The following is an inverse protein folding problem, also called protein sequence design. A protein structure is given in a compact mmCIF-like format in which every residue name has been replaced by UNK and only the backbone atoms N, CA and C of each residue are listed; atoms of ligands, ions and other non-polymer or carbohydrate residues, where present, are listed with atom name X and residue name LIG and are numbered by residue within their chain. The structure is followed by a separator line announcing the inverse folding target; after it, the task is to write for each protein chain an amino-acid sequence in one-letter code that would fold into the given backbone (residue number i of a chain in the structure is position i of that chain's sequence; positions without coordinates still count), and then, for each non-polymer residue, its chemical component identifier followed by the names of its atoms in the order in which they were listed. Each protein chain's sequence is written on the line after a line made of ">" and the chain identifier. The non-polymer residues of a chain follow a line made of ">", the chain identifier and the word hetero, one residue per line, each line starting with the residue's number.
data_IF_758134383485
#
_entry.id   IF_758134383485
#
_cell.length_a   1.000
_cell.length_b   1.000
_cell.length_c   1.000
_cell.angle_alpha   90.00
_cell.angle_beta   90.00
_cell.angle_gamma   90.00
#
_symmetry.space_group_name_H-M   'P 1'
#
loop_
_entity.id
_entity.type
_entity.pdbx_description
1 polymer ?
#
# COMPACT_ATOMS: atom_id res chain seq x y z
N UNK A 1 0.59 -14.07 -13.33
CA UNK A 1 0.20 -14.26 -12.16
C UNK A 1 -1.19 -13.61 -11.24
N UNK A 2 -0.07 -12.20 -11.05
CA UNK A 2 -1.49 -11.24 -10.75
C UNK A 2 -2.76 -10.98 -11.25
N UNK A 3 -2.71 -10.70 -12.47
CA UNK A 3 -3.74 -10.66 -13.12
C UNK A 3 -4.56 -12.30 -13.47
N UNK A 4 -4.55 -13.44 -13.21
CA UNK A 4 -4.68 -14.78 -13.19
C UNK A 4 -5.37 -14.68 -11.32
N UNK A 5 -4.79 -14.06 -10.56
CA UNK A 5 -5.64 -14.48 -9.08
C UNK A 5 -6.73 -13.01 -9.00
N UNK A 6 -6.27 -11.78 -9.93
CA UNK A 6 -7.59 -11.04 -10.08
C UNK A 6 -8.75 -11.55 -10.71
N UNK A 7 -8.65 -12.26 -11.78
CA UNK A 7 -9.39 -12.83 -12.71
C UNK A 7 -10.69 -13.94 -11.87
N UNK A 8 -9.54 -15.20 -11.36
CA UNK A 8 -10.35 -15.80 -10.61
C UNK A 8 -10.97 -15.40 -9.02
N UNK A 9 -10.46 -13.94 -8.68
CA UNK A 9 -10.92 -13.75 -7.47
C UNK A 9 -12.15 -12.67 -8.08
N UNK A 10 -12.28 -12.15 -9.09
CA UNK A 10 -13.79 -11.72 -9.76
C UNK A 10 -14.63 -12.70 -9.84
N UNK A 11 -13.94 -13.83 -10.64
CA UNK A 11 -15.24 -14.93 -10.62
C UNK A 11 -15.96 -15.36 -9.78
N UNK A 12 -14.87 -15.84 -8.48
CA UNK A 12 -15.46 -15.97 -7.13
C UNK A 12 -16.41 -15.06 -6.51
N UNK A 13 -15.98 -13.73 -6.92
CA UNK A 13 -17.27 -12.72 -6.46
C UNK A 13 -18.46 -12.37 -6.91
N UNK A 14 -18.40 -12.78 -8.00
CA UNK A 14 -19.66 -12.61 -8.88
C UNK A 14 -20.29 -13.73 -8.43
N UNK A 15 -20.17 -14.47 -7.56
CA UNK A 15 -21.53 -15.93 -7.26
C UNK A 15 -22.06 -15.56 -6.22
N UNK A 16 -23.46 -15.49 -6.70
CA UNK A 16 -24.41 -15.23 -5.57
C UNK A 16 -24.39 -15.38 -4.42
N UNK A 17 -23.88 -16.72 -3.89
CA UNK A 17 -23.70 -16.83 -2.37
C UNK A 17 -22.06 -15.39 -1.54
N UNK A 18 -21.49 -14.76 -2.87
CA UNK A 18 -20.70 -13.90 -2.55
C UNK A 18 -21.08 -12.68 -1.89
N UNK A 19 -22.28 -12.53 -2.37
CA UNK A 19 -23.33 -11.18 -2.38
C UNK A 19 -24.26 -11.66 -0.54
N UNK A 20 -24.43 -10.61 -0.12
CA UNK A 20 -25.68 -10.85 1.13
C UNK A 20 -27.07 -10.73 0.81
N UNK A 21 -26.92 -9.89 -0.62
CA UNK A 21 -28.36 -10.37 -0.79
C UNK A 21 -28.54 -11.60 -1.75
N UNK A 22 -27.45 -12.11 -2.33
CA UNK A 22 -28.05 -13.65 -3.15
C UNK A 22 -27.97 -13.14 -4.59
N UNK A 23 -27.17 -11.88 -4.77
CA UNK A 23 -27.89 -11.73 -6.36
C UNK A 23 -26.54 -11.68 -6.81
N UNK A 24 -26.54 -11.59 -8.49
CA UNK A 24 -24.87 -12.09 -9.26
C UNK A 24 -24.19 -10.50 -9.11
N UNK A 25 -23.33 -10.39 -8.86
CA UNK A 25 -22.58 -8.77 -8.76
C UNK A 25 -22.24 -9.09 -10.01
N UNK A 26 -22.16 -7.53 -10.50
CA UNK A 26 -21.82 -7.16 -12.22
C UNK A 26 -20.47 -7.50 -12.14
N UNK A 27 -19.86 -7.85 -13.00
CA UNK A 27 -18.43 -8.18 -13.43
C UNK A 27 -18.04 -7.08 -13.40
N UNK A 28 -17.85 -5.75 -13.83
CA UNK A 28 -16.68 -4.65 -13.35
C UNK A 28 -16.58 -3.94 -12.04
N UNK A 29 -17.50 -4.29 -11.13
CA UNK A 29 -17.49 -4.21 -9.92
C UNK A 29 -16.85 -5.57 -8.85
N UNK A 30 -16.98 -6.49 -9.40
CA UNK A 30 -16.37 -7.77 -8.91
C UNK A 30 -14.66 -7.42 -9.52
N UNK A 31 -14.69 -6.91 -10.80
CA UNK A 31 -13.09 -7.39 -11.15
C UNK A 31 -12.51 -5.75 -10.54
N UNK A 32 -13.30 -5.01 -10.26
CA UNK A 32 -12.70 -3.47 -9.51
C UNK A 32 -12.49 -4.00 -7.70
N UNK A 33 -13.41 -4.52 -7.44
CA UNK A 33 -13.18 -4.97 -5.88
C UNK A 33 -11.89 -6.06 -5.92
N UNK A 34 -11.95 -7.07 -7.00
CA UNK A 34 -11.06 -8.13 -6.75
C UNK A 34 -9.36 -7.72 -6.94
N UNK A 35 -9.33 -6.34 -7.79
CA UNK A 35 -8.18 -5.95 -8.49
C UNK A 35 -7.68 -5.04 -7.16
N UNK A 36 -8.82 -4.36 -6.20
CA UNK A 36 -8.42 -3.46 -5.17
C UNK A 36 -8.05 -4.40 -4.13
N UNK A 37 -8.35 -5.75 -3.61
CA UNK A 37 -8.07 -6.55 -3.08
C UNK A 37 -6.51 -7.31 -3.18
N UNK A 38 -6.63 -7.70 -4.45
CA UNK A 38 -5.20 -8.38 -4.80
C UNK A 38 -4.06 -7.36 -4.71
N UNK A 39 -4.53 -5.99 -5.57
CA UNK A 39 -3.36 -5.40 -5.83
C UNK A 39 -2.61 -4.48 -4.07
N UNK A 40 -3.75 -4.67 -2.77
CA UNK A 40 -3.75 -4.01 -1.79
C UNK A 40 -4.31 -2.79 -1.47
N UNK A 41 -4.95 -2.37 -2.20
CA UNK A 41 -5.65 -0.77 -2.12
C UNK A 41 -6.49 -0.12 -1.79
N UNK A 42 -7.81 -0.73 -1.54
CA UNK A 42 -8.60 -0.62 -0.44
C UNK A 42 -9.75 0.24 -0.99
N UNK A 43 -9.59 1.08 -2.52
CA UNK A 43 -10.99 1.31 -3.14
C UNK A 43 -11.58 0.58 -3.27
N UNK A 44 -13.62 0.98 -3.21
CA UNK A 44 -14.48 0.24 -3.21
C UNK A 44 -15.15 0.93 -3.67
N UNK A 45 -16.48 0.02 -4.52
CA UNK A 45 -17.24 0.62 -5.83
C UNK A 45 -18.68 0.26 -4.64
N UNK A 46 -18.80 -1.16 -3.76
CA UNK A 46 -19.90 -1.68 -3.14
C UNK A 46 -19.19 -1.46 -1.14
N UNK A 47 -20.12 -1.12 -0.66
CA UNK A 47 -19.66 -1.32 0.86
C UNK A 47 -19.14 -3.03 1.27
N UNK A 48 -17.90 -2.60 1.83
CA UNK A 48 -17.34 -4.80 2.35
C UNK A 48 -18.49 -4.82 3.34
N UNK A 49 -18.75 -4.48 4.16
CA UNK A 49 -19.69 -5.31 5.11
C UNK A 49 -20.82 -5.45 5.22
N UNK A 50 -21.61 -4.34 3.98
CA UNK A 50 -23.33 -4.09 3.63
C UNK A 50 -23.08 -5.32 2.51
N UNK A 51 -22.71 -5.34 1.74
CA UNK A 51 -22.43 -6.27 0.04
C UNK A 51 -22.40 -7.09 -0.03
N UNK A 52 -21.04 -7.87 1.10
CA UNK A 52 -20.08 -9.40 0.74
C UNK A 52 -20.70 -10.04 2.20
N UNK A 53 -21.56 -11.43 1.72
CA UNK A 53 -21.64 -12.12 2.62
C UNK A 53 -20.00 -12.50 3.12
N UNK A 54 -20.63 -13.41 4.35
CA UNK A 54 -19.35 -13.94 4.81
C UNK A 54 -18.31 -15.02 4.41
N UNK A 55 -18.74 -15.53 2.99
CA UNK A 55 -18.55 -16.09 2.30
C UNK A 55 -17.42 -15.19 1.38
N UNK A 56 -18.02 -13.95 0.70
CA UNK A 56 -17.42 -12.99 -0.13
C UNK A 56 -16.47 -12.36 0.95
N UNK A 57 -16.25 -12.09 2.15
CA UNK A 57 -15.73 -11.42 2.93
C UNK A 57 -14.37 -12.37 2.90
N UNK A 58 -14.42 -13.96 3.28
CA UNK A 58 -13.35 -14.53 3.38
C UNK A 58 -12.80 -14.33 2.21
N UNK A 59 -13.44 -14.32 1.24
CA UNK A 59 -13.02 -14.44 -0.24
C UNK A 59 -11.69 -13.26 -0.52
N UNK A 60 -12.50 -12.03 -0.02
CA UNK A 60 -11.61 -10.81 -0.12
C UNK A 60 -10.30 -11.04 1.08
N UNK A 61 -10.60 -11.79 2.28
CA UNK A 61 -9.48 -11.76 3.15
C UNK A 61 -8.33 -12.53 2.59
N UNK A 62 -8.74 -14.14 1.50
CA UNK A 62 -7.57 -14.11 0.62
C UNK A 62 -6.94 -13.61 -0.13
N UNK A 63 -7.67 -13.00 -0.74
CA UNK A 63 -7.21 -11.84 -1.82
C UNK A 63 -6.23 -11.27 -1.33
N UNK A 64 -6.58 -10.37 -0.35
CA UNK A 64 -5.70 -9.60 0.21
C UNK A 64 -4.50 -9.88 0.64
N UNK A 65 -4.68 -11.23 1.69
CA UNK A 65 -3.81 -11.95 2.15
C UNK A 65 -2.10 -12.65 0.70
N UNK A 66 -2.99 -12.89 -0.01
CA UNK A 66 -1.74 -13.16 -1.53
C UNK A 66 -1.22 -12.26 -1.82
N UNK A 67 -2.12 -10.92 -1.78
CA UNK A 67 -1.71 -9.65 -2.75
C UNK A 67 -0.41 -9.12 -1.16
N UNK A 68 -0.80 -9.15 -0.09
CA UNK A 68 -0.02 -8.66 0.78
C UNK A 68 1.07 -9.44 0.78
N UNK A 69 0.89 -10.09 0.76
CA UNK A 69 1.85 -10.89 0.89
C UNK A 69 3.12 -10.97 -0.17
N UNK A 70 2.30 -11.18 -1.39
CA UNK A 70 2.89 -10.92 -2.91
C UNK A 70 2.60 -12.57 -3.21
N UNK A 71 2.00 -12.64 -4.44
CA UNK A 71 1.69 -13.56 -5.19
C UNK A 71 2.99 -14.90 -5.69
N UNK A 72 4.10 -14.22 -5.60
CA UNK A 72 5.08 -15.27 -5.57
C UNK A 72 5.55 -15.82 -4.13
N UNK A 73 5.99 -15.23 -3.07
CA UNK A 73 5.58 -15.39 -1.97
C UNK A 73 4.97 -16.56 -1.24
N UNK A 74 3.54 -16.44 -2.07
CA UNK A 74 2.44 -17.48 -1.69
C UNK A 74 2.76 -18.47 -2.37
N UNK A 75 2.72 -18.82 -3.36
CA UNK A 75 3.01 -19.32 -4.10
C UNK A 75 3.98 -20.43 -4.05
N UNK A 76 5.05 -19.74 -3.51
CA UNK A 76 6.52 -20.59 -2.78
C UNK A 76 5.74 -20.64 -1.53
N UNK A 77 4.93 -20.44 -0.70
CA UNK A 77 5.07 -21.28 0.47
C UNK A 77 4.14 -22.43 0.46
N UNK A 78 3.24 -22.59 -1.06
CA UNK A 78 2.44 -24.08 -0.98
C UNK A 78 4.01 -25.02 -1.58
N UNK A 79 4.77 -24.54 -2.11
CA UNK A 79 6.01 -25.33 -2.27
C UNK A 79 6.26 -25.63 -1.28
N UNK A 80 6.80 -25.18 -0.45
CA UNK A 80 6.99 -25.46 1.15
C UNK A 80 6.39 -25.91 1.58
N UNK A 81 4.93 -26.04 2.07
CA UNK A 81 4.24 -27.28 2.99
C UNK A 81 3.95 -28.33 2.13
N UNK A 82 4.30 -28.42 1.00
CA UNK A 82 4.18 -29.90 -0.18
C UNK A 82 5.07 -30.54 -0.22
N UNK A 83 6.70 -30.11 0.91
CA UNK A 83 7.71 -30.61 0.83
C UNK A 83 8.54 -30.42 -0.36
N UNK A 84 8.09 -29.97 -1.91
CA UNK A 84 9.22 -29.71 -2.97
C UNK A 84 10.14 -28.78 -3.39
N UNK A 85 11.44 -29.60 -3.82
CA UNK A 85 12.67 -28.68 -3.92
C UNK A 85 12.07 -27.29 -4.53
N UNK A 86 12.37 -26.55 -4.59
CA UNK A 86 12.07 -25.13 -4.81
C UNK A 86 13.74 -25.21 -5.75
N UNK A 87 13.06 -24.79 -7.41
CA UNK A 87 14.36 -24.80 -8.11
C UNK A 87 14.67 -23.38 -8.29
N UNK A 88 16.17 -23.03 -8.64
CA UNK A 88 16.75 -21.91 -8.84
C UNK A 88 16.42 -21.05 -9.36
N UNK A 89 15.37 -20.95 -10.65
CA UNK A 89 14.34 -20.10 -11.16
C UNK A 89 13.29 -19.89 -10.26
N UNK A 90 12.46 -20.68 -9.69
CA UNK A 90 11.68 -20.14 -8.49
C UNK A 90 12.54 -19.64 -7.62
N UNK A 91 13.59 -19.78 -6.96
CA UNK A 91 14.47 -19.10 -5.83
C UNK A 91 14.78 -17.56 -7.00
N UNK A 92 14.87 -17.09 -7.77
CA UNK A 92 15.21 -16.34 -8.26
C UNK A 92 14.23 -15.18 -8.29
N UNK A 93 13.19 -15.70 -8.61
CA UNK A 93 11.69 -15.12 -8.88
C UNK A 93 11.76 -14.54 -7.82
N UNK A 94 12.19 -15.41 -6.23
CA UNK A 94 11.24 -15.09 -4.63
C UNK A 94 12.45 -13.58 -4.34
N UNK A 95 13.46 -13.86 -5.21
CA UNK A 95 14.72 -12.68 -4.58
C UNK A 95 13.83 -11.91 -4.62
N UNK A 96 13.39 -11.40 -6.24
CA UNK A 96 13.24 -10.24 -6.95
C UNK A 96 12.15 -9.92 -6.48
N UNK A 97 10.72 -10.44 -6.07
CA UNK A 97 9.43 -10.26 -5.54
C UNK A 97 9.87 -9.67 -4.08
N UNK A 98 10.93 -10.11 -3.24
CA UNK A 98 11.47 -9.79 -2.06
C UNK A 98 12.04 -8.49 -2.50
N UNK A 99 12.66 -7.98 -3.14
CA UNK A 99 14.02 -7.44 -3.18
C UNK A 99 15.15 -8.05 -2.46
N UNK A 100 15.28 -8.92 -2.08
CA UNK A 100 16.11 -9.73 -1.29
C UNK A 100 17.77 -9.60 -2.36
N UNK A 101 18.68 -9.12 -1.60
CA UNK A 101 20.57 -8.96 -2.51
C UNK A 101 20.75 -10.16 -2.86
N UNK A 102 20.35 -11.58 -2.26
CA UNK A 102 21.29 -12.74 -2.67
C UNK A 102 20.03 -13.90 -3.03
N UNK A 103 20.02 -14.84 -3.55
CA UNK A 103 19.35 -16.27 -3.61
C UNK A 103 19.60 -17.12 -2.45
N UNK A 104 20.65 -16.88 -1.81
CA UNK A 104 20.99 -17.70 -0.82
C UNK A 104 20.10 -17.17 0.55
N UNK A 105 19.45 -18.49 1.23
CA UNK A 105 18.78 -18.37 1.92
C UNK A 105 17.29 -17.46 2.12
N UNK A 106 16.92 -17.49 0.65
CA UNK A 106 15.65 -17.10 0.04
C UNK A 106 14.40 -17.47 0.74
N UNK A 107 14.75 -18.84 0.14
CA UNK A 107 13.81 -19.67 1.08
C UNK A 107 13.47 -19.86 2.78
N UNK A 108 14.58 -19.69 4.02
CA UNK A 108 14.65 -19.36 5.31
C UNK A 108 13.68 -18.00 5.90
N UNK A 109 14.04 -16.75 4.51
CA UNK A 109 13.50 -15.46 4.85
C UNK A 109 11.79 -15.48 4.50
N UNK A 110 11.73 -16.73 3.47
CA UNK A 110 10.48 -16.72 2.96
C UNK A 110 9.39 -17.45 4.14
N UNK A 111 10.08 -18.38 5.16
CA UNK A 111 9.31 -18.97 5.97
C UNK A 111 9.21 -17.85 7.51
N UNK A 112 9.99 -17.16 7.18
CA UNK A 112 10.68 -16.41 8.75
C UNK A 112 9.43 -15.43 8.19
N UNK A 113 8.95 -14.75 7.13
CA UNK A 113 8.49 -13.68 6.93
C UNK A 113 6.42 -14.38 6.91
N UNK A 114 6.62 -15.49 6.85
CA UNK A 114 4.90 -15.63 6.72
C UNK A 114 4.67 -16.25 8.12
N UNK A 115 5.30 -17.14 9.19
CA UNK A 115 5.39 -16.96 10.37
C UNK A 115 5.43 -15.83 11.02
N UNK A 116 5.91 -14.83 11.24
CA UNK A 116 5.97 -13.50 11.74
C UNK A 116 4.63 -12.45 11.29
N UNK A 117 4.45 -12.86 9.88
CA UNK A 117 3.35 -11.98 9.81
C UNK A 117 1.88 -12.36 10.60
N UNK A 118 1.97 -14.21 10.24
CA UNK A 118 0.46 -14.84 10.90
C UNK A 118 0.59 -14.27 12.59
N UNK A 119 1.76 -14.20 13.15
CA UNK A 119 1.71 -14.04 14.75
C UNK A 119 1.26 -12.33 14.96
N UNK A 120 2.04 -11.30 13.86
CA UNK A 120 1.85 -10.36 14.04
C UNK A 120 0.19 -10.19 13.62
N UNK A 121 0.05 -10.43 12.84
CA UNK A 121 -2.04 -10.05 12.42
C UNK A 121 -2.81 -11.14 13.98
N UNK A 122 -2.29 -12.38 14.68
CA UNK A 122 -3.10 -12.81 15.13
C UNK A 122 -2.96 -11.60 17.14
N UNK A 123 -1.84 -10.92 16.60
CA UNK A 123 -1.36 -10.05 17.87
C UNK A 123 -2.76 -9.34 18.03
N UNK A 124 -2.68 -8.72 16.55
CA UNK A 124 -3.27 -7.42 16.31
C UNK A 124 -4.76 -7.56 16.13
N UNK A 125 -4.94 -9.18 15.99
CA UNK A 125 -7.00 -9.53 16.48
C UNK A 125 -7.37 -9.60 17.80
N UNK A 126 -6.17 -9.96 18.25
CA UNK A 126 -6.23 -9.86 19.75
C UNK A 126 -6.21 -8.96 20.63
N UNK A 127 -5.69 -7.89 20.42
CA UNK A 127 -5.82 -6.42 20.66
C UNK A 127 -6.84 -5.53 20.77
N UNK A 128 -7.54 -6.09 19.24
CA UNK A 128 -8.90 -5.46 18.92
C UNK A 128 -10.08 -6.63 19.42
N UNK A 129 -9.84 -7.54 19.60
CA UNK A 129 -11.11 -8.27 20.02
C UNK A 129 -11.96 -7.61 21.38
N UNK A 130 -11.25 -7.26 22.25
CA UNK A 130 -11.81 -6.77 23.75
C UNK A 130 -12.73 -5.65 23.14
N UNK A 131 -12.31 -5.03 22.09
CA UNK A 131 -13.16 -3.89 21.62
C UNK A 131 -14.63 -4.22 21.05
N UNK A 132 -14.30 -4.91 19.77
CA UNK A 132 -15.26 -4.76 18.97
C UNK A 132 -16.16 -6.29 19.28
N UNK A 133 -15.56 -7.54 20.56
CA UNK A 133 -16.57 -8.18 20.70
C UNK A 133 -17.44 -7.26 21.71
N UNK A 134 -16.84 -6.49 22.35
CA UNK A 134 -17.97 -5.25 23.35
C UNK A 134 -18.98 -4.33 22.81
N UNK A 135 -18.65 -4.49 21.36
CA UNK A 135 -19.63 -3.63 20.66
C UNK A 135 -20.57 -4.48 19.38
N UNK A 136 -20.05 -5.50 19.38
CA UNK A 136 -20.69 -6.67 18.06
C UNK A 136 -21.13 -7.74 18.80
N UNK A 137 -20.48 -8.45 20.21
CA UNK A 137 -20.53 -9.44 20.33
C UNK A 137 -19.99 -10.75 20.09
N UNK A 138 -20.52 -11.99 19.43
CA UNK A 138 -19.91 -13.09 18.52
C UNK A 138 -18.83 -12.46 16.88
N UNK A 139 -19.86 -11.67 16.47
CA UNK A 139 -19.32 -11.05 15.72
C UNK A 139 -18.18 -10.32 15.14
N UNK A 140 -17.67 -9.82 16.96
CA UNK A 140 -16.53 -9.02 16.66
C UNK A 140 -15.70 -9.86 16.70
N UNK A 141 -15.37 -11.07 16.80
CA UNK A 141 -14.33 -11.95 16.88
C UNK A 141 -13.80 -11.85 14.84
N UNK A 142 -15.03 -11.91 14.33
CA UNK A 142 -14.29 -12.12 12.35
C UNK A 142 -14.26 -10.51 12.23
N UNK A 143 -14.45 -9.16 12.53
CA UNK A 143 -14.24 -8.30 12.67
C UNK A 143 -12.50 -8.11 12.76
N UNK A 144 -12.17 -8.08 14.09
CA UNK A 144 -10.72 -8.30 14.50
C UNK A 144 -9.91 -9.16 13.66
N UNK A 145 -10.18 -10.26 13.09
CA UNK A 145 -9.61 -11.17 11.98
C UNK A 145 -9.37 -10.73 11.23
N UNK A 146 -10.78 -9.87 10.51
CA UNK A 146 -10.50 -9.14 9.19
C UNK A 146 -9.89 -7.90 9.17
N UNK A 147 -9.83 -7.18 9.89
CA UNK A 147 -9.23 -5.52 10.57
C UNK A 147 -7.67 -5.95 10.51
N UNK A 148 -7.67 -6.99 11.43
CA UNK A 148 -6.11 -6.94 11.60
C UNK A 148 -5.37 -7.17 10.56
N UNK A 149 -5.64 -8.82 9.48
CA UNK A 149 -5.51 -9.05 8.31
C UNK A 149 -4.95 -7.52 7.25
N UNK A 150 -6.26 -7.26 6.97
CA UNK A 150 -6.22 -5.78 6.26
C UNK A 150 -5.60 -4.83 6.33
N UNK A 151 -5.40 -4.63 7.72
CA UNK A 151 -4.16 -3.37 8.45
C UNK A 151 -2.89 -3.57 8.40
N UNK A 152 -2.60 -5.26 8.65
CA UNK A 152 -1.42 -5.68 7.83
C UNK A 152 -0.64 -5.56 6.97
N UNK A 153 -2.01 -6.39 6.11
CA UNK A 153 -1.54 -6.21 4.51
C UNK A 153 -1.58 -4.74 4.05
N UNK A 154 -1.60 -3.81 4.48
CA UNK A 154 -2.19 -2.25 4.00
C UNK A 154 -3.27 -2.60 2.91
N UNK A 155 -4.05 -3.05 3.12
CA UNK A 155 -5.44 -3.24 2.35
C UNK A 155 -6.71 -2.49 2.57
N UNK A 156 -7.29 -1.66 3.56
CA UNK A 156 -7.78 -0.60 3.81
C UNK A 156 -9.26 -1.09 3.95
N UNK A 157 -9.56 -2.70 3.71
CA UNK A 157 -10.76 -3.02 3.57
C UNK A 157 -11.18 -2.80 4.80
N UNK A 158 -12.57 -2.24 5.56
CA UNK A 158 -13.32 -2.84 6.75
C UNK A 158 -14.41 -3.52 6.97
N UNK A 159 -14.81 -3.55 7.87
CA UNK A 159 -16.45 -4.70 7.78
C UNK A 159 -17.34 -3.13 8.75
N UNK A 160 -17.09 -2.27 8.62
CA UNK A 160 -17.74 -0.88 9.63
C UNK A 160 -19.23 -0.63 9.01
N UNK A 161 -18.99 -0.44 8.05
CA UNK A 161 -20.27 -0.59 6.98
C UNK A 161 -22.03 -0.65 7.50
N UNK A 162 -22.76 -0.38 7.36
CA UNK A 162 -23.77 -0.71 7.40
C UNK A 162 -24.76 -0.11 6.38
N UNK A 163 -26.56 -0.38 5.98
CA UNK A 163 -26.65 -0.60 5.39
C UNK A 163 -27.26 1.08 4.96
N UNK A 164 -27.65 1.70 6.33
CA UNK A 164 -28.00 3.37 6.55
C UNK A 164 -26.59 4.20 6.00
N UNK A 165 -25.83 3.58 6.33
CA UNK A 165 -24.54 4.22 6.35
C UNK A 165 -23.03 3.47 5.80
N UNK A 166 -23.46 3.28 4.43
CA UNK A 166 -21.53 2.58 4.23
C UNK A 166 -20.80 3.44 3.87
N UNK A 167 -19.78 2.70 3.63
CA UNK A 167 -18.54 3.38 3.83
C UNK A 167 -17.58 4.31 4.90
N UNK A 168 -18.42 3.56 6.01
CA UNK A 168 -17.93 4.68 7.22
C UNK A 168 -16.19 4.67 7.67
N UNK A 169 -15.82 3.61 7.80
CA UNK A 169 -14.78 3.07 8.23
C UNK A 169 -14.22 2.78 9.81
N UNK A 170 -13.46 3.31 9.94
CA UNK A 170 -13.29 3.05 11.54
C UNK A 170 -13.68 4.95 11.90
N UNK A 171 -14.31 5.60 11.55
CA UNK A 171 -14.49 6.37 11.60
C UNK A 171 -15.00 7.08 13.74
N UNK A 172 -16.04 5.85 14.03
CA UNK A 172 -16.90 5.82 15.31
C UNK A 172 -15.72 5.37 16.16
N UNK A 173 -14.16 4.83 16.12
CA UNK A 173 -13.36 4.62 16.85
C UNK A 173 -12.24 5.81 16.87
N UNK A 174 -12.73 7.10 16.27
CA UNK A 174 -11.75 7.47 15.94
C UNK A 174 -11.37 8.39 17.95
N UNK A 175 -11.62 8.16 18.46
CA UNK A 175 -11.00 8.32 19.92
C UNK A 175 -10.94 7.38 21.09
N UNK A 176 -10.95 6.03 20.64
CA UNK A 176 -10.43 4.78 21.08
C UNK A 176 -9.52 4.63 20.67
N UNK A 177 -8.48 4.43 21.79
CA UNK A 177 -6.74 4.15 21.56
C UNK A 177 -6.33 2.66 21.00
N UNK A 178 -7.51 2.06 21.42
CA UNK A 178 -6.55 0.80 21.36
C UNK A 178 -7.25 -0.06 19.79
N UNK A 179 -7.78 0.46 19.11
CA UNK A 179 -8.36 0.43 18.01
C UNK A 179 -7.55 1.49 16.93
N UNK A 180 -7.23 2.75 17.08
CA UNK A 180 -6.40 3.64 16.78
C UNK A 180 -4.94 3.03 16.59
N UNK A 181 -4.32 2.89 17.73
CA UNK A 181 -2.70 2.91 18.00
C UNK A 181 -2.78 1.05 17.67
N UNK A 182 -3.19 -0.02 17.32
CA UNK A 182 -3.00 -1.51 17.02
C UNK A 182 -3.44 -1.21 15.34
N UNK A 183 -4.51 -0.69 14.57
CA UNK A 183 -4.77 -1.13 13.14
C UNK A 183 -3.35 0.10 13.01
N UNK A 184 -2.90 1.75 13.31
CA UNK A 184 -1.50 2.33 12.96
C UNK A 184 -0.03 1.37 13.22
N UNK A 185 0.02 0.85 14.34
CA UNK A 185 1.26 -0.52 14.45
C UNK A 185 1.04 -1.34 13.50
N UNK A 186 0.15 -2.36 13.39
CA UNK A 186 0.04 -3.23 11.87
C UNK A 186 0.53 -2.25 10.43
N UNK A 187 0.19 -1.36 9.96
CA UNK A 187 0.17 -0.35 8.79
C UNK A 187 1.69 -0.36 9.12
N UNK A 188 2.46 0.36 10.12
CA UNK A 188 3.71 0.42 10.13
C UNK A 188 4.57 -0.61 10.42
N UNK A 189 4.36 -1.73 10.74
CA UNK A 189 4.85 -2.91 11.08
C UNK A 189 4.90 -3.59 9.24
N UNK A 190 4.01 -3.35 8.80
CA UNK A 190 3.31 -4.11 7.59
C UNK A 190 4.34 -3.54 6.32
N UNK A 191 4.08 -1.87 6.20
CA UNK A 191 5.06 -1.20 5.27
C UNK A 191 6.58 -1.29 5.93
N UNK A 192 7.11 -1.53 6.79
CA UNK A 192 8.76 -1.06 6.85
C UNK A 192 9.26 -1.89 5.90
N UNK A 193 8.96 -2.87 5.80
CA UNK A 193 9.44 -3.99 4.79
C UNK A 193 10.67 -5.40 5.80
N UNK A 194 10.36 -6.24 4.82
CA UNK A 194 11.13 -7.64 5.41
C UNK A 194 12.60 -7.85 5.79
N UNK A 195 12.96 -7.13 4.87
CA UNK A 195 14.28 -7.33 5.01
C UNK A 195 15.10 -6.37 6.40
N UNK A 196 13.90 -5.42 6.91
CA UNK A 196 14.47 -4.18 7.81
C UNK A 196 13.98 -5.68 8.97
N UNK A 197 12.86 -6.17 9.37
CA UNK A 197 12.55 -7.20 10.07
C UNK A 197 13.55 -8.26 9.92
N UNK A 198 14.44 -8.72 8.95
CA UNK A 198 15.51 -9.54 9.35
C UNK A 198 16.85 -8.83 10.13
N UNK A 199 16.76 -7.50 9.57
CA UNK A 199 18.14 -6.55 10.18
C UNK A 199 17.91 -6.50 11.66
N UNK A 200 16.67 -5.95 12.20
CA UNK A 200 16.16 -5.97 13.45
C UNK A 200 16.37 -7.27 14.55
N UNK A 201 15.97 -8.29 13.80
CA UNK A 201 15.89 -9.48 14.54
C UNK A 201 17.54 -9.81 15.01
N UNK A 202 18.28 -9.82 13.78
CA UNK A 202 19.61 -9.95 13.37
C UNK A 202 20.50 -9.10 15.01
N UNK A 203 20.24 -8.01 14.37
CA UNK A 203 21.00 -6.92 15.02
C UNK A 203 20.52 -6.50 15.86
N UNK A 204 19.12 -6.95 16.79
CA UNK A 204 18.43 -5.93 17.67
C UNK A 204 18.33 -4.53 17.65
N UNK A 205 18.41 -3.59 18.98
CA UNK A 205 18.16 -2.30 18.34
C UNK A 205 19.38 -1.61 18.49
N UNK A 206 20.53 -2.08 18.02
CA UNK A 206 21.81 -1.59 16.89
C UNK A 206 22.12 -1.27 16.16
N UNK A 207 21.10 0.28 15.96
CA UNK A 207 21.06 0.99 14.97
C UNK A 207 22.00 0.70 13.89
N UNK A 208 23.73 1.34 14.78
CA UNK A 208 24.78 1.56 13.86
C UNK A 208 25.10 0.19 13.06
N UNK A 209 24.44 -0.93 13.32
CA UNK A 209 24.67 -2.00 12.98
C UNK A 209 24.12 -2.57 11.77
N UNK A 210 22.39 -1.99 11.40
CA UNK A 210 21.68 -2.12 10.49
C UNK A 210 22.48 -1.87 8.74
N UNK A 211 22.14 -2.89 8.33
CA UNK A 211 21.68 -2.15 6.43
C UNK A 211 22.08 -0.70 6.22
N UNK A 212 22.18 0.20 5.30
CA UNK A 212 21.69 1.27 4.73
C UNK A 212 20.60 1.49 4.60
N UNK A 213 19.88 0.50 3.96
CA UNK A 213 18.60 0.23 3.21
C UNK A 213 17.97 0.46 4.75
N UNK A 214 17.69 -0.42 5.62
CA UNK A 214 16.86 -0.57 7.26
C UNK A 214 17.56 1.03 7.63
N UNK A 215 18.42 1.38 7.41
CA UNK A 215 18.66 3.04 8.35
C UNK A 215 17.61 3.79 7.58
N UNK A 216 17.63 3.92 6.15
CA UNK A 216 16.99 4.81 5.37
C UNK A 216 15.58 4.42 5.69
N UNK A 217 15.15 3.06 5.57
CA UNK A 217 13.69 3.17 6.12
C UNK A 217 12.94 3.48 6.72
N UNK A 218 14.01 2.92 8.34
CA UNK A 218 13.31 3.15 9.65
C UNK A 218 13.53 4.85 9.95
N UNK A 219 14.43 5.64 9.46
CA UNK A 219 14.34 7.56 9.03
C UNK A 219 13.39 7.86 8.23
N UNK A 220 13.60 7.73 7.35
CA UNK A 220 12.09 8.27 6.44
C UNK A 220 10.83 7.53 6.60
N UNK A 221 10.82 6.70 7.34
CA UNK A 221 9.38 6.47 8.27
C UNK A 221 8.92 7.11 9.46
N UNK A 222 10.13 7.08 10.25
CA UNK A 222 10.00 8.47 11.16
C UNK A 222 9.82 9.85 11.23
N UNK A 223 10.23 9.97 9.99
CA UNK A 223 10.16 11.26 9.17
C UNK A 223 8.56 11.58 8.77
N UNK A 224 8.25 10.64 8.22
CA UNK A 224 6.66 10.76 7.46
C UNK A 224 5.59 11.15 8.17
N UNK A 225 5.73 10.06 8.83
CA UNK A 225 5.13 9.83 10.24
C UNK A 225 5.18 11.55 11.65
N UNK A 226 5.87 11.68 11.81
CA UNK A 226 6.09 12.60 12.86
C UNK A 226 5.94 14.29 12.60
N UNK A 227 6.46 14.36 11.52
CA UNK A 227 6.22 16.18 10.54
C UNK A 227 4.64 16.09 10.38
N UNK A 228 4.14 15.07 9.20
CA UNK A 228 2.57 15.31 9.49
C UNK A 228 2.01 15.30 10.34
N UNK A 229 2.03 14.12 11.22
CA UNK A 229 1.16 14.31 12.89
C UNK A 229 1.43 15.58 13.06
N UNK A 230 2.47 16.32 13.55
CA UNK A 230 2.68 17.64 13.64
C UNK A 230 1.77 18.97 13.46
N UNK A 231 1.87 18.78 11.79
CA UNK A 231 0.73 19.23 10.92
C UNK A 231 -0.68 18.86 11.12
N UNK A 232 -0.62 17.80 11.10
CA UNK A 232 -2.21 17.36 11.34
C UNK A 232 -3.14 18.12 12.68
N UNK A 233 -2.42 18.11 13.69
CA UNK A 233 -2.31 17.85 15.35
C UNK A 233 -2.36 19.63 15.61
N UNK A 234 -1.69 20.76 14.32
CA UNK A 234 -1.22 21.77 14.72
C UNK A 234 -2.42 22.55 13.62
N UNK A 235 -2.70 22.22 12.85
CA UNK A 235 -3.48 22.94 12.28
C UNK A 235 -5.52 22.61 11.77
N UNK A 236 -5.60 21.36 11.52
CA UNK A 236 -6.68 20.57 11.25
C UNK A 236 -7.73 20.29 12.38
N UNK A 237 -7.38 19.66 13.08
CA UNK A 237 -7.98 19.02 14.32
C UNK A 237 -8.35 20.02 15.47
N UNK A 238 -8.22 20.94 15.58
CA UNK A 238 -8.16 22.01 16.57
C UNK A 238 -9.83 21.69 17.37
N UNK A 239 -10.35 21.44 16.80
CA UNK A 239 -11.79 21.44 17.90
C UNK A 239 -12.54 19.51 18.72
N UNK A 240 -11.54 19.51 18.45
CA UNK A 240 -11.12 17.80 19.06
C UNK A 240 -10.83 18.26 20.32
N UNK A 241 -11.29 16.74 21.53
CA UNK A 241 -10.38 16.80 22.84
C UNK A 241 -9.23 16.46 22.55
N UNK A 242 -7.94 16.92 23.48
CA UNK A 242 -6.58 16.90 23.11
C UNK A 242 -6.21 15.14 23.03
N UNK A 243 -6.83 14.28 23.69
CA UNK A 243 -6.51 12.77 23.43
C UNK A 243 -6.95 12.53 21.65
N UNK A 244 -8.00 12.77 21.40
CA UNK A 244 -8.73 12.37 20.03
C UNK A 244 -8.12 13.11 18.85
N UNK A 245 -7.61 14.66 19.44
CA UNK A 245 -6.86 15.30 18.16
C UNK A 245 -5.36 14.70 18.07
N UNK A 246 -4.85 14.16 19.11
CA UNK A 246 -3.31 13.34 19.09
C UNK A 246 -3.93 11.81 18.48
N UNK A 247 -4.93 11.29 18.31
CA UNK A 247 -4.91 9.59 17.80
C UNK A 247 -5.59 10.11 16.16
N UNK A 248 -6.31 10.97 15.63
CA UNK A 248 -6.67 11.71 14.53
C UNK A 248 -5.67 12.04 13.91
N UNK A 249 -4.67 12.65 14.37
CA UNK A 249 -3.34 13.39 13.91
C UNK A 249 -2.29 12.32 13.39
N UNK A 250 -1.56 11.11 14.56
CA UNK A 250 -1.24 10.07 14.41
C UNK A 250 -1.93 9.48 13.20
N UNK A 251 -3.42 8.82 13.02
CA UNK A 251 -4.00 8.23 12.38
C UNK A 251 -3.75 8.42 10.77
N UNK A 252 -4.20 10.23 10.71
CA UNK A 252 -3.99 10.79 9.26
C UNK A 252 -2.60 10.85 8.81
N UNK A 253 -1.39 10.62 9.55
CA UNK A 253 -0.45 10.68 9.12
C UNK A 253 0.06 8.91 8.67
N UNK A 254 -0.44 8.36 9.05
CA UNK A 254 -0.12 6.88 9.10
C UNK A 254 -0.60 6.35 7.72
N UNK A 255 -2.61 6.64 7.83
CA UNK A 255 -2.91 5.81 6.71
C UNK A 255 -2.37 6.38 5.31
N UNK A 256 -2.07 7.11 5.05
CA UNK A 256 -1.74 7.35 3.56
C UNK A 256 -0.35 7.10 2.89
N UNK A 257 0.08 6.02 3.97
CA UNK A 257 1.38 5.37 3.61
C UNK A 257 0.71 3.41 3.36
N UNK A 258 -0.33 4.00 2.07
CA UNK A 258 -1.01 2.55 1.58
C UNK A 258 -1.66 2.05 2.55
N UNK A 259 -2.66 2.78 3.44
CA UNK A 259 -3.26 1.73 4.36
C UNK A 259 -4.51 1.83 4.30
N UNK A 260 -5.63 2.89 3.86
CA UNK A 260 -6.71 3.22 3.25
C UNK A 260 -7.66 3.32 4.47
N UNK A 261 -7.41 2.91 5.54
CA UNK A 261 -8.62 3.29 6.46
C UNK A 261 -8.55 4.42 6.98
N UNK A 262 -10.33 5.30 7.16
CA UNK A 262 -10.25 6.12 7.89
C UNK A 262 -10.95 6.30 8.98
N UNK A 263 -10.44 7.27 10.04
CA UNK A 263 -10.53 7.67 11.33
C UNK A 263 -11.64 9.34 11.13
N UNK A 264 -11.12 9.84 10.13
CA UNK A 264 -11.85 11.26 9.68
C UNK A 264 -12.31 11.39 8.60
N UNK A 265 -13.32 12.12 8.86
CA UNK A 265 -13.88 12.59 6.95
C UNK A 265 -13.28 13.23 6.06
N UNK A 266 -12.68 12.86 4.98
CA UNK A 266 -11.67 13.43 4.18
C UNK A 266 -11.88 14.82 3.42
N UNK A 267 -13.24 14.96 3.51
CA UNK A 267 -13.76 15.99 2.70
C UNK A 267 -14.21 17.28 4.02
N UNK A 268 -13.97 17.33 5.03
CA UNK A 268 -14.04 17.80 6.21
C UNK A 268 -12.43 18.57 6.14
N UNK A 269 -11.62 17.70 5.62
CA UNK A 269 -10.18 18.67 5.55
C UNK A 269 -9.70 19.81 4.83
N UNK A 270 -9.02 20.61 5.13
CA UNK A 270 -8.66 21.81 4.65
C UNK A 270 -7.71 21.49 3.48
N UNK A 271 -8.18 22.22 2.21
CA UNK A 271 -7.24 22.39 0.87
C UNK A 271 -6.03 22.27 1.10
N UNK A 272 -5.32 22.49 2.10
CA UNK A 272 -3.68 22.32 2.12
C UNK A 272 -3.39 21.15 3.36
N UNK A 273 -4.86 20.38 3.95
CA UNK A 273 -4.72 18.94 4.74
C UNK A 273 -5.13 18.07 3.58
N UNK A 274 -5.63 17.93 2.58
CA UNK A 274 -6.02 17.09 1.36
C UNK A 274 -4.87 17.37 0.65
N UNK A 275 -3.64 18.53 0.51
CA UNK A 275 -2.82 18.73 -0.62
C UNK A 275 -1.69 17.47 0.20
N UNK A 276 -1.23 17.95 1.43
CA UNK A 276 -0.55 16.88 1.94
C UNK A 276 -1.11 15.84 2.26
N UNK A 277 -2.03 15.23 2.10
CA UNK A 277 -2.57 13.81 1.62
C UNK A 277 -1.83 12.91 0.77
N UNK A 278 -2.59 14.03 -0.06
CA UNK A 278 -1.70 13.86 -1.59
C UNK A 278 -0.21 13.33 -1.86
N UNK A 279 0.17 14.19 -1.20
CA UNK A 279 1.85 14.31 -1.41
C UNK A 279 2.04 12.92 -0.39
N UNK A 280 1.57 12.54 0.84
CA UNK A 280 1.88 11.78 1.69
C UNK A 280 1.48 10.52 0.74
N UNK A 281 0.37 10.07 0.18
CA UNK A 281 0.18 9.07 -0.81
C UNK A 281 1.20 8.53 -1.67
N UNK A 282 1.82 9.79 -2.19
CA UNK A 282 2.48 9.36 -3.03
C UNK A 282 3.88 8.52 -2.65
N UNK A 283 3.94 8.69 -1.35
CA UNK A 283 5.62 8.38 -0.60
C UNK A 283 4.77 7.18 -0.09
N UNK A 284 4.71 5.63 -0.82
CA UNK A 284 4.19 4.69 0.20
C UNK A 284 4.93 3.96 1.24
N UNK A 285 4.93 2.54 0.94
CA UNK A 285 5.84 2.02 2.01
C UNK A 285 6.96 1.62 1.68
N UNK A 286 7.76 0.87 2.02
CA UNK A 286 9.10 0.11 1.52
C UNK A 286 9.37 -0.65 1.16
N UNK A 287 10.36 -1.15 0.13
CA UNK A 287 10.48 -2.50 -0.32
C UNK A 287 10.61 -3.72 0.33
N UNK A 288 9.96 -4.58 -0.30
CA UNK A 288 9.84 -5.85 0.46
C UNK A 288 9.07 -5.78 1.31
N UNK A 289 7.81 -4.97 1.22
CA UNK A 289 6.92 -4.97 2.47
C UNK A 289 5.32 -5.19 1.74
N UNK A 290 4.22 -5.20 2.43
CA UNK A 290 3.19 -5.35 2.32
C UNK A 290 2.41 -4.32 1.35
N UNK A 291 3.38 -3.15 1.22
CA UNK A 291 2.37 -1.72 0.66
C UNK A 291 2.73 -1.63 -0.34
N UNK A 292 2.42 -0.76 -1.18
CA UNK A 292 2.11 -0.66 -3.12
C UNK A 292 3.13 1.00 -3.32
N UNK A 293 2.75 1.39 -3.71
CA UNK A 293 3.24 2.65 -4.46
C UNK A 293 4.51 3.23 -4.80
N UNK A 294 5.12 4.47 -4.75
CA UNK A 294 6.56 4.75 -4.52
C UNK A 294 7.20 4.19 -3.55
N UNK A 295 8.21 3.63 -3.80
CA UNK A 295 9.24 3.56 -2.74
C UNK A 295 9.63 4.00 -1.36
N UNK A 296 9.93 4.53 -0.30
CA UNK A 296 9.83 5.19 1.16
C UNK A 296 11.49 5.28 0.44
N UNK A 297 11.95 4.55 -0.28
CA UNK A 297 13.73 4.58 -0.52
C UNK A 297 13.80 5.40 -1.61
N UNK A 298 12.80 5.06 -2.77
CA UNK A 298 12.73 6.04 -4.19
C UNK A 298 13.07 7.73 -3.51
N UNK A 299 11.76 7.69 -2.65
CA UNK A 299 11.28 8.80 -2.34
C UNK A 299 13.06 9.81 -1.45
N UNK A 300 13.61 8.85 -0.64
CA UNK A 300 14.86 9.12 0.16
C UNK A 300 16.14 9.52 -0.78
N UNK A 301 16.12 8.46 -2.16
CA UNK A 301 17.14 8.79 -2.68
C UNK A 301 17.41 10.04 -3.60
N UNK A 302 16.17 10.50 -4.28
CA UNK A 302 15.67 11.56 -4.61
C UNK A 302 15.83 12.84 -3.97
N UNK A 303 15.66 12.87 -2.82
CA UNK A 303 15.41 14.04 -1.72
C UNK A 303 17.12 14.41 -1.57
N UNK A 304 17.78 12.80 -1.30
CA UNK A 304 19.51 12.77 -1.20
C UNK A 304 20.40 13.30 -2.27
N UNK A 305 19.66 12.91 -3.42
CA UNK A 305 20.11 13.44 -4.70
C UNK A 305 20.08 14.86 -5.21
N UNK A 306 19.13 15.79 -5.17
CA UNK A 306 18.99 16.88 -4.45
C UNK A 306 19.88 17.09 -3.41
N UNK A 307 20.06 16.85 -2.42
CA UNK A 307 20.74 17.58 -1.74
C UNK A 307 22.73 17.60 -2.03
N UNK A 308 22.95 16.37 -2.56
CA UNK A 308 24.15 16.22 -3.50
C UNK A 308 24.49 17.22 -4.44
N UNK A 309 23.48 17.30 -5.33
CA UNK A 309 23.75 18.72 -6.68
C UNK A 309 23.91 19.79 -5.83
N UNK A 310 22.76 20.37 -5.14
CA UNK A 310 22.93 21.68 -4.29
C UNK A 310 24.30 21.81 -3.78
N UNK A 311 25.04 20.97 -2.98
CA UNK A 311 26.39 21.02 -1.86
C UNK A 311 27.44 20.36 -3.41
N UNK A 312 27.10 20.34 -4.37
CA UNK A 312 27.57 20.41 -5.83
C UNK A 312 28.92 18.58 -5.35
N UNK A 313 28.20 17.86 -4.38
CA UNK A 313 28.85 16.03 -4.45
C UNK A 313 29.10 15.71 -5.92
N UNK A 314 29.80 15.00 -5.89
CA UNK A 314 29.64 13.79 -6.75
C UNK A 314 28.47 12.67 -7.42
N UNK A 315 28.22 12.29 -6.22
CA UNK A 315 27.52 11.56 -5.46
C UNK A 315 26.53 11.55 -4.39
N UNK A 316 25.03 11.12 -4.27
CA UNK A 316 24.81 11.25 -3.14
C UNK A 316 25.09 10.14 -2.21
N UNK A 317 25.04 10.62 -1.07
CA UNK A 317 25.44 10.31 0.37
C UNK A 317 24.12 10.12 1.97
N UNK A 318 24.28 8.68 2.40
CA UNK A 318 23.50 8.70 3.02
C UNK A 318 24.25 7.73 4.35
N UNK A 319 23.88 8.20 5.88
CA UNK A 319 24.80 7.54 6.67
C UNK A 319 26.27 7.01 6.62
N UNK A 320 27.09 8.22 5.88
CA UNK A 320 28.62 7.82 5.44
C UNK A 320 28.39 7.02 4.03
N UNK A 321 27.22 6.31 3.52
CA UNK A 321 28.26 5.22 2.57
C UNK A 321 26.88 5.86 1.39
N UNK A 322 27.89 6.16 0.26
CA UNK A 322 27.39 6.49 -1.24
C UNK A 322 26.08 5.59 -1.78
N UNK A 323 25.64 6.22 -2.67
CA UNK A 323 24.60 5.36 -3.59
C UNK A 323 25.29 4.95 -5.13
N UNK A 324 24.56 4.22 -5.59
CA UNK A 324 25.27 3.94 -7.00
C UNK A 324 23.92 5.23 -7.35
N UNK A 325 24.81 5.33 -8.79
CA UNK A 325 24.27 5.94 -9.96
C UNK A 325 23.05 5.64 -10.70
N UNK A 326 23.03 4.51 -10.72
CA UNK A 326 21.90 3.90 -11.37
C UNK A 326 20.60 4.21 -10.37
N UNK A 327 20.51 3.50 -9.38
CA UNK A 327 19.68 4.30 -8.03
C UNK A 327 18.93 5.46 -8.16
N UNK A 328 19.40 6.12 -8.81
CA UNK A 328 18.80 7.57 -9.02
C UNK A 328 18.16 7.87 -10.15
N UNK A 329 18.92 6.92 -11.17
CA UNK A 329 18.05 7.26 -12.52
C UNK A 329 16.50 6.47 -12.56
N UNK A 330 16.72 5.00 -11.80
CA UNK A 330 15.25 4.19 -11.69
C UNK A 330 14.57 4.89 -10.36
N UNK A 331 14.89 5.53 -10.10
CA UNK A 331 14.18 6.63 -8.76
C UNK A 331 13.21 7.58 -9.41
N UNK A 332 14.48 8.25 -10.47
CA UNK A 332 13.77 8.89 -11.29
C UNK A 332 12.71 8.93 -12.17
N UNK A 333 13.06 7.46 -12.86
CA UNK A 333 12.10 7.22 -13.77
C UNK A 333 10.97 6.44 -13.51
N UNK A 334 10.93 5.85 -12.20
CA UNK A 334 9.73 5.51 -11.39
C UNK A 334 8.75 7.23 -10.83
N UNK A 335 9.90 7.76 -9.93
CA UNK A 335 8.78 8.96 -9.68
C UNK A 335 8.22 10.05 -10.87
N UNK A 336 8.68 9.98 -12.39
CA UNK A 336 8.10 10.45 -13.63
C UNK A 336 7.26 9.98 -13.61
N UNK A 337 7.03 8.23 -13.94
CA UNK A 337 6.13 7.27 -14.79
C UNK A 337 4.98 7.98 -13.46
N UNK A 338 4.94 7.28 -12.17
CA UNK A 338 3.40 7.38 -11.28
C UNK A 338 3.07 9.10 -11.65
N UNK A 339 3.96 10.21 -11.40
CA UNK A 339 3.35 11.94 -11.60
C UNK A 339 2.79 11.91 -12.43
N UNK A 340 3.27 11.21 -14.05
CA UNK A 340 2.39 11.01 -15.42
C UNK A 340 1.35 10.42 -15.67
N UNK A 341 1.52 8.97 -14.96
CA UNK A 341 -0.09 7.88 -14.71
C UNK A 341 -1.07 8.85 -13.98
N UNK A 342 -0.71 9.01 -12.76
CA UNK A 342 -1.43 9.93 -11.89
C UNK A 342 -2.40 11.05 -12.55
N UNK A 343 -1.51 12.09 -13.36
CA UNK A 343 -2.18 13.44 -13.80
C UNK A 343 -2.90 12.81 -15.02
N UNK A 344 -2.17 11.90 -16.09
CA UNK A 344 -3.43 11.84 -17.16
C UNK A 344 -4.44 10.90 -16.65
N UNK A 345 -4.55 10.05 -15.66
CA UNK A 345 -5.77 9.39 -14.97
C UNK A 345 -6.74 10.69 -14.87
N UNK A 346 -6.09 11.69 -13.77
CA UNK A 346 -7.20 12.59 -13.48
C UNK A 346 -7.49 13.43 -14.37
N UNK A 347 -7.12 13.56 -15.28
CA UNK A 347 -7.44 14.79 -16.14
C UNK A 347 -8.60 14.00 -17.01
N UNK A 348 -8.06 12.87 -17.59
CA UNK A 348 -9.22 11.62 -18.45
C UNK A 348 -10.36 11.96 -17.18
N UNK A 349 -10.57 11.22 -15.96
CA UNK A 349 -11.60 11.26 -15.35
C UNK A 349 -12.14 12.35 -14.96
N UNK A 350 -11.31 13.72 -14.75
CA UNK A 350 -12.39 14.87 -15.00
C UNK A 350 -12.90 15.76 -15.70
N UNK A 351 -12.53 15.08 -17.32
CA UNK A 351 -13.21 15.45 -18.03
C UNK A 351 -14.22 14.75 -18.58
N UNK A 352 -14.47 13.05 -18.44
CA UNK A 352 -15.31 12.38 -18.15
C UNK A 352 -16.62 12.09 -17.94
N UNK A 353 -16.05 12.72 -16.08
CA UNK A 353 -17.33 12.98 -14.97
C UNK A 353 -17.55 14.31 -14.86
N UNK A 354 -16.68 14.99 -15.35
CA UNK A 354 -17.50 16.68 -14.95
C UNK A 354 -16.99 17.20 -13.73
N UNK A 355 -15.75 16.36 -13.15
CA UNK A 355 -15.58 16.52 -11.61
C UNK A 355 -14.61 17.52 -11.46
N UNK A 356 -13.95 18.27 -10.55
CA UNK A 356 -12.84 18.91 -9.93
C UNK A 356 -11.68 18.16 -10.37
N UNK A 357 -10.80 18.64 -10.96
CA UNK A 357 -9.57 18.25 -11.22
C UNK A 357 -9.24 17.20 -9.42
N UNK A 358 -9.10 18.21 -8.66
CA UNK A 358 -8.54 18.19 -7.00
C UNK A 358 -9.06 16.89 -6.82
N UNK A 359 -10.36 16.44 -6.83
CA UNK A 359 -10.57 15.51 -5.92
C UNK A 359 -10.44 13.97 -7.23
N UNK A 360 -10.78 14.30 -8.87
CA UNK A 360 -9.85 13.17 -9.41
C UNK A 360 -8.78 12.64 -9.23
N UNK A 361 -7.52 13.83 -9.21
CA UNK A 361 -5.95 13.22 -8.72
C UNK A 361 -6.16 13.15 -7.19
N UNK A 362 -7.00 12.96 -6.29
CA UNK A 362 -7.22 12.98 -4.81
C UNK A 362 -7.21 10.77 -5.62
N UNK A 363 -8.36 11.02 -5.93
CA UNK A 363 -8.80 9.32 -6.03
C UNK A 363 -7.29 8.62 -7.12
N UNK A 364 -7.05 9.18 -8.62
CA UNK A 364 -5.63 8.56 -8.78
C UNK A 364 -4.88 8.36 -8.15
N UNK A 365 -4.65 9.58 -7.52
CA UNK A 365 -3.15 9.09 -6.43
C UNK A 365 -3.20 8.30 -5.63
N UNK A 366 -4.51 7.94 -5.35
CA UNK A 366 -4.60 6.67 -4.05
C UNK A 366 -4.66 5.31 -4.91
N UNK A 367 -5.02 5.57 -5.99
CA UNK A 367 -5.42 3.94 -6.96
C UNK A 367 -4.02 3.59 -7.40
N UNK A 368 -2.82 5.02 -8.05
CA UNK A 368 -1.59 4.69 -8.48
C UNK A 368 -0.83 4.24 -7.25
N UNK A 369 -1.12 4.06 -6.35
CA UNK A 369 -0.33 4.57 -5.06
C UNK A 369 -0.58 3.62 -3.57
N UNK A 370 -2.08 2.71 -4.46
CA UNK A 370 -2.48 1.73 -3.63
C UNK A 370 -2.62 2.18 -2.39
N UNK A 371 -3.41 3.09 -2.15
CA UNK A 371 -3.69 3.80 -0.95
C UNK A 371 -4.99 3.22 0.07
N UNK A 372 -6.18 3.46 -0.77
CA UNK A 372 -7.72 3.47 -1.27
C UNK A 372 -8.15 4.33 -0.05
N UNK A 373 -7.61 5.26 0.20
CA UNK A 373 -8.27 6.85 0.52
C UNK A 373 -9.21 7.37 -0.41
N UNK A 374 -10.81 7.63 -0.50
CA UNK A 374 -11.30 8.21 -1.41
C UNK A 374 -12.02 9.87 -0.86
N UNK A 375 -12.09 10.75 -1.39
CA UNK A 375 -13.33 11.22 -1.30
C UNK A 375 -14.25 11.17 -1.52
N UNK A 376 -14.82 10.28 -1.58
CA UNK A 376 -16.29 9.10 -1.28
C UNK A 376 -16.79 9.07 -3.19
N UNK A 377 -15.52 9.42 -4.34
CA UNK A 377 -15.93 9.75 -5.69
C UNK A 377 -16.20 8.04 -6.43
N UNK A 378 -15.21 7.40 -5.70
CA UNK A 378 -15.07 6.18 -6.44
C UNK A 378 -16.46 5.24 -6.55
N UNK A 379 -17.50 4.97 -5.48
CA UNK A 379 -18.50 4.36 -5.72
C UNK A 379 -19.66 4.77 -6.82
N UNK A 380 -19.77 5.96 -7.39
CA UNK A 380 -20.09 7.19 -8.29
C UNK A 380 -19.08 7.10 -9.51
N UNK A 381 -18.13 6.73 -9.54
CA UNK A 381 -17.62 6.56 -11.26
C UNK A 381 -18.09 5.94 -11.76
N UNK A 382 -18.16 6.21 -13.30
CA UNK A 382 -18.43 5.35 -14.39
C UNK A 382 -17.84 4.41 -14.89
N UNK A 383 -18.22 3.38 -15.83
CA UNK A 383 -17.22 2.25 -16.13
C UNK A 383 -15.84 2.41 -16.76
N UNK A 384 -15.69 4.02 -17.33
CA UNK A 384 -14.66 3.88 -17.84
C UNK A 384 -13.26 4.62 -16.73
N UNK A 385 -14.20 5.44 -16.05
CA UNK A 385 -13.29 5.84 -14.95
C UNK A 385 -12.68 4.76 -13.86
N UNK A 386 -13.68 4.19 -13.96
CA UNK A 386 -13.50 2.42 -12.82
C UNK A 386 -12.29 2.16 -13.30
N UNK A 387 -12.52 1.77 -14.81
CA UNK A 387 -11.51 0.82 -15.84
C UNK A 387 -9.92 1.67 -15.49
N UNK A 388 -10.26 3.10 -15.49
CA UNK A 388 -8.59 3.95 -15.49
C UNK A 388 -8.10 3.32 -14.04
N UNK A 389 -8.92 3.34 -13.11
CA UNK A 389 -8.78 2.76 -11.21
C UNK A 389 -7.91 1.82 -11.39
N UNK A 390 -8.51 0.63 -12.03
CA UNK A 390 -8.13 -0.63 -12.07
C UNK A 390 -7.02 -1.01 -12.99
N UNK A 391 -6.89 -0.01 -13.57
CA UNK A 391 -5.27 -0.24 -14.35
C UNK A 391 -4.35 0.72 -13.91
N UNK A 392 -4.47 1.93 -13.09
CA UNK A 392 -4.00 2.44 -11.73
C UNK A 392 -3.34 1.78 -10.72
N UNK A 393 -4.28 0.77 -9.95
CA UNK A 393 -3.60 -0.04 -8.92
C UNK A 393 -2.89 -1.34 -9.43
N UNK A 394 -3.48 -1.75 -10.74
CA UNK A 394 -2.91 -2.87 -11.17
C UNK A 394 -1.04 -2.57 -11.05
N UNK A 395 -0.91 -1.37 -11.65
CA UNK A 395 0.55 -0.88 -12.55
C UNK A 395 1.49 -0.33 -10.78
N UNK A 396 0.82 0.11 -9.89
CA UNK A 396 0.79 0.70 -8.83
C UNK A 396 1.16 -0.64 -7.90
N UNK A 397 1.03 -1.59 -8.02
CA UNK A 397 1.12 -2.92 -6.85
C UNK A 397 2.25 -3.91 -8.07
N UNK A 398 2.62 -3.98 -9.46
CA UNK A 398 3.32 -4.73 -10.19
C UNK A 398 4.64 -3.94 -10.00
N UNK A 399 4.50 -2.79 -9.58
CA UNK A 399 5.39 -1.97 -10.13
C UNK A 399 6.03 -1.05 -11.51
N UNK A 400 6.66 -0.11 -11.22
CA UNK A 400 6.43 0.59 -12.94
C UNK A 400 8.17 0.16 -13.49
N UNK A 401 8.65 -0.36 -13.01
CA UNK A 401 9.84 -0.78 -13.70
C UNK A 401 9.37 -1.59 -14.24
N UNK A 402 8.92 -2.86 -13.51
CA UNK A 402 8.78 -4.12 -13.95
C UNK A 402 7.57 -3.89 -15.00
N UNK A 403 6.95 -3.21 -14.59
CA UNK A 403 6.14 -3.10 -16.40
C UNK A 403 6.91 -2.79 -17.40
N UNK A 404 7.64 -1.70 -17.46
CA UNK A 404 8.42 -1.33 -18.10
C UNK A 404 9.27 -2.15 -18.98
N UNK A 405 10.17 -2.79 -18.00
CA UNK A 405 10.75 -3.85 -18.58
C UNK A 405 10.50 -5.21 -19.31
N UNK A 406 9.35 -5.96 -18.52
CA UNK A 406 8.09 -6.55 -19.65
C UNK A 406 7.42 -6.16 -20.65
N UNK A 407 7.44 -4.47 -20.77
CA UNK A 407 6.82 -4.10 -22.21
C UNK A 407 8.08 -3.69 -23.07
N UNK A 408 9.32 -3.65 -22.67
CA UNK A 408 10.59 -3.18 -23.64
C UNK A 408 11.68 -4.57 -23.50
N UNK A 409 11.59 -5.87 -22.80
CA UNK A 409 12.13 -7.00 -23.30
C UNK A 409 12.61 -7.44 -24.61
N UNK A 410 12.23 -6.68 -25.81
CA UNK A 410 12.44 -7.18 -26.79
C UNK A 410 13.29 -6.07 -27.67
N UNK A 411 13.75 -5.25 -27.18
CA UNK A 411 14.68 -4.18 -27.26
C UNK A 411 16.26 -5.23 -27.46
N UNK A 412 16.85 -5.15 -28.17
CA UNK A 412 18.43 -5.33 -28.24
C UNK A 412 19.33 -4.10 -27.70
N UNK A 413 19.86 -4.35 -26.68
CA UNK A 413 20.53 -2.91 -26.44
C UNK A 413 21.93 -2.77 -27.78
N UNK A 414 21.67 -1.81 -28.24
CA UNK A 414 22.95 -1.45 -29.18
C UNK A 414 24.27 -1.34 -28.82
N UNK A 415 25.47 -2.29 -28.96
CA UNK A 415 26.23 -2.72 -28.69
C UNK A 415 26.94 -0.77 -28.90
N UNK A 416 26.33 -0.23 -30.30
CA UNK A 416 27.33 1.07 -30.53
C UNK A 416 26.36 2.16 -29.56
N UNK A 417 26.99 3.05 -28.81
CA UNK A 417 26.65 4.55 -28.27
C UNK A 417 27.34 5.48 -29.15
N UNK A 418 25.79 6.01 -29.06
CA UNK A 418 25.19 7.36 -29.74
C UNK A 418 26.43 8.46 -29.49
N UNK A 419 26.94 9.41 -29.98
CA UNK A 419 27.48 10.43 -29.81
C UNK A 419 26.89 11.24 -28.41
N UNK A 420 27.72 11.75 -27.71
CA UNK A 420 27.57 12.15 -26.44
C UNK A 420 27.59 14.11 -27.04
N UNK A 421 26.68 14.88 -26.74
CA UNK A 421 26.09 15.93 -26.83
C UNK A 421 25.97 16.86 -25.74
N UNK A 422 26.20 17.59 -24.88
CA UNK A 422 25.57 18.88 -24.23
C UNK A 422 24.60 19.36 -23.91
N UNK A 423 23.46 18.98 -23.26
CA UNK A 423 22.11 20.03 -23.00
C UNK A 423 22.20 20.34 -21.45
N UNK A 424 21.84 21.72 -21.79
CA UNK A 424 21.94 23.16 -20.91
C UNK A 424 21.19 22.25 -19.96
N UNK A 425 21.04 21.67 -18.51
CA UNK A 425 19.76 21.96 -17.48
C UNK A 425 20.05 22.90 -16.68
N UNK A 426 18.74 23.63 -16.63
CA UNK A 426 18.74 25.46 -15.65
C UNK A 426 19.76 25.78 -14.83
#
# INVERSE_FOLDING_TARGET
>A
MFAAVILIGAALLMLPISAQERTVTPFHEALFTATSAVCVTGLVVRDTASHWSAFGQAVLMVLIQIGGLGVITVGASFSLLSGRRISLSQRGRMQEAMSAPKVGGIVRLTGFVIRTSLMIEGIGALCMLPVFCRDFGVSGIWKAVFHSVSAFCNAGFDLMGTPDMPFVSLTAYRADPVISLTISALIVVGGIGFLTWDDVRTNRLCFHRYRLHSKVILAATALLILLPTLYFFCFEFKGSTLRERLLLSLFQSVTPRTAGFNTADYTSLSSSGRGLTILLMFIGGSPGSTAGGIKTTTAAVLVANAFAVFRRQKSPEMFGRRMEEKAVHDAAAIFTLYLVLSLTGAFVISTVETLPLSECLFETTSAIATVGLSLGLTPHLGIVSQGILIFLMFIGRVGGLTMIYAALSGSKSSAARLPQERITVG
#
